data_IF_142389070861
#
_entry.id   IF_142389070861
#
_cell.length_a   1.000
_cell.length_b   1.000
_cell.length_c   1.000
_cell.angle_alpha   90.00
_cell.angle_beta   90.00
_cell.angle_gamma   90.00
#
_symmetry.space_group_name_H-M   'P 1'
#
loop_
_entity.id
_entity.type
_entity.pdbx_description
1 polymer ?
#
# COMPACT_ATOMS: atom_id res chain seq x y z
N UNK A 1 -26.79 10.16 -5.07
CA UNK A 1 -25.62 10.16 -5.37
C UNK A 1 -25.05 11.64 -6.39
N UNK A 2 -24.12 12.03 -5.83
CA UNK A 2 -23.22 13.11 -6.68
C UNK A 2 -22.60 12.95 -7.95
N UNK A 3 -22.27 12.88 -8.76
CA UNK A 3 -21.16 12.44 -10.06
C UNK A 3 -20.78 13.62 -9.80
N UNK A 4 -18.85 13.32 -9.62
CA UNK A 4 -17.53 14.05 -9.12
C UNK A 4 -16.31 14.05 -10.75
N UNK A 5 -17.19 13.64 -11.47
CA UNK A 5 -16.36 13.27 -12.74
C UNK A 5 -15.16 12.18 -12.53
N UNK A 6 -14.41 12.20 -13.51
CA UNK A 6 -13.19 10.86 -13.25
C UNK A 6 -12.35 11.27 -12.15
N UNK A 7 -11.99 10.26 -11.45
CA UNK A 7 -11.58 9.61 -10.14
C UNK A 7 -9.99 9.86 -10.66
N UNK A 8 -9.50 11.16 -10.13
CA UNK A 8 -7.83 11.13 -9.38
C UNK A 8 -7.42 10.43 -8.59
N UNK A 9 -8.26 10.83 -7.36
CA UNK A 9 -7.49 9.80 -5.84
C UNK A 9 -9.13 8.79 -5.35
N UNK A 10 -8.76 7.94 -4.58
CA UNK A 10 -9.86 7.69 -3.67
C UNK A 10 -9.29 7.13 -2.48
N UNK A 11 -10.24 7.51 -1.46
CA UNK A 11 -9.90 7.08 -0.07
C UNK A 11 -8.55 7.79 0.18
N UNK A 12 -7.68 8.70 -0.53
CA UNK A 12 -6.43 9.60 -0.15
C UNK A 12 -5.66 9.09 -1.01
N UNK A 13 -6.08 7.57 -1.78
CA UNK A 13 -4.85 6.77 -2.85
C UNK A 13 -4.98 7.07 -4.12
N UNK A 14 -3.71 7.76 -4.58
CA UNK A 14 -3.53 8.29 -5.82
C UNK A 14 -4.11 6.71 -7.01
N UNK A 15 -4.60 7.53 -8.04
CA UNK A 15 -4.84 6.55 -9.06
C UNK A 15 -4.04 6.82 -9.74
N UNK A 16 -3.37 6.29 -10.87
CA UNK A 16 -2.08 6.06 -11.70
C UNK A 16 -2.39 6.08 -13.11
N UNK A 17 -2.82 6.56 -14.22
CA UNK A 17 -3.55 6.09 -15.38
C UNK A 17 -2.25 6.01 -16.10
N UNK A 18 -1.78 4.89 -16.86
CA UNK A 18 -1.76 4.85 -17.74
C UNK A 18 -2.43 4.42 -19.25
N UNK A 19 -1.65 3.82 -20.81
CA UNK A 19 -2.34 2.89 -21.60
C UNK A 19 -2.73 1.46 -21.32
N UNK A 20 -1.98 1.56 -20.19
CA UNK A 20 -2.46 -0.27 -19.80
C UNK A 20 -3.55 -0.21 -19.01
N UNK A 21 -3.99 0.76 -18.35
CA UNK A 21 -5.04 0.56 -17.64
C UNK A 21 -4.66 1.94 -16.36
N UNK A 22 -5.81 1.45 -15.31
CA UNK A 22 -5.54 2.55 -13.93
C UNK A 22 -4.49 1.32 -12.72
N UNK A 23 -3.48 2.36 -12.21
CA UNK A 23 -2.81 1.65 -11.17
C UNK A 23 -3.75 2.28 -9.84
N UNK A 24 -3.49 1.66 -8.67
CA UNK A 24 -4.06 2.14 -7.39
C UNK A 24 -2.64 2.05 -6.60
N UNK A 25 -2.30 3.30 -6.74
CA UNK A 25 -0.27 3.21 -6.06
C UNK A 25 -0.48 3.11 -4.30
N UNK A 26 0.16 2.70 -3.81
CA UNK A 26 0.14 2.47 -2.20
C UNK A 26 1.68 3.36 -1.96
N UNK A 27 1.97 3.53 -2.68
CA UNK A 27 3.97 4.15 -2.55
C UNK A 27 3.73 5.01 -0.99
N UNK A 28 2.27 6.44 -1.42
CA UNK A 28 2.61 7.40 -0.65
C UNK A 28 2.59 6.82 0.97
N UNK A 29 1.37 5.75 1.24
CA UNK A 29 1.67 5.64 2.73
C UNK A 29 2.50 4.81 3.34
N UNK A 30 2.81 3.89 2.39
CA UNK A 30 4.33 3.32 2.57
C UNK A 30 5.56 4.14 2.97
N UNK A 31 5.72 5.04 2.26
CA UNK A 31 6.80 5.91 2.71
C UNK A 31 6.99 6.57 3.70
N UNK A 32 5.74 7.37 4.26
CA UNK A 32 5.19 7.62 5.25
C UNK A 32 5.35 6.69 6.38
N UNK A 33 5.08 5.64 6.40
CA UNK A 33 5.29 4.63 7.15
C UNK A 33 6.61 4.24 7.88
N UNK A 34 7.49 4.15 6.68
CA UNK A 34 8.76 3.77 7.05
C UNK A 34 9.51 4.92 7.33
N UNK A 35 8.68 6.13 7.06
CA UNK A 35 9.69 7.55 7.77
C UNK A 35 9.13 7.69 8.99
N UNK A 36 7.91 7.67 9.15
CA UNK A 36 7.29 7.22 10.81
C UNK A 36 8.00 6.64 11.66
N UNK A 37 8.83 5.90 11.29
CA UNK A 37 9.77 4.61 12.44
C UNK A 37 10.83 4.48 12.07
N UNK A 38 11.64 5.64 10.94
CA UNK A 38 12.97 5.44 11.20
C UNK A 38 13.26 4.30 10.25
N UNK A 39 12.66 3.66 9.70
CA UNK A 39 13.52 2.27 8.98
C UNK A 39 13.93 1.89 7.20
N UNK A 40 14.29 3.72 6.93
CA UNK A 40 14.70 4.01 5.90
C UNK A 40 15.64 3.17 5.46
N UNK A 41 16.62 3.14 6.41
CA UNK A 41 18.22 1.74 6.05
C UNK A 41 17.83 0.84 6.53
N UNK A 42 16.55 -0.04 6.73
CA UNK A 42 16.49 -1.43 7.05
C UNK A 42 16.53 -2.29 5.82
N UNK A 43 17.02 -3.49 6.18
CA UNK A 43 16.82 -4.91 5.07
C UNK A 43 15.53 -5.02 5.03
N UNK A 44 15.60 -4.95 3.78
CA UNK A 44 14.30 -5.62 2.85
C UNK A 44 13.65 -7.17 3.25
N UNK A 45 12.83 -7.21 3.57
CA UNK A 45 11.90 -9.13 3.92
C UNK A 45 11.20 -8.91 2.47
N UNK A 46 11.46 -10.57 2.36
CA UNK A 46 10.38 -10.87 0.76
C UNK A 46 8.92 -11.33 1.26
N UNK A 47 8.76 -11.43 2.33
CA UNK A 47 7.19 -12.40 3.02
C UNK A 47 6.67 -11.30 4.01
N UNK A 48 5.77 -10.60 4.44
CA UNK A 48 5.50 -10.03 5.81
C UNK A 48 5.55 -11.47 6.76
N UNK A 49 4.91 -12.43 6.47
CA UNK A 49 4.02 -13.81 6.87
C UNK A 49 5.06 -14.78 6.71
N UNK A 50 5.08 -15.87 7.84
CA UNK A 50 5.75 -17.09 7.15
C UNK A 50 4.87 -17.83 8.12
N UNK A 51 3.95 -18.87 7.04
CA UNK A 51 3.24 -20.02 8.03
C UNK A 51 4.07 -20.75 8.86
N UNK A 52 5.15 -21.43 8.59
CA UNK A 52 6.03 -22.19 9.01
C UNK A 52 6.64 -22.13 10.59
N UNK A 53 5.94 -21.02 11.03
CA UNK A 53 6.78 -19.87 11.90
C UNK A 53 5.91 -20.12 13.37
N UNK A 54 6.20 -21.01 14.44
CA UNK A 54 5.10 -21.33 15.54
C UNK A 54 5.51 -19.88 16.22
N UNK A 55 4.00 -19.34 16.83
CA UNK A 55 3.84 -17.94 17.62
C UNK A 55 4.85 -18.08 19.14
N UNK A 56 5.61 -17.55 19.37
CA UNK A 56 5.76 -17.06 20.78
C UNK A 56 5.98 -16.31 21.24
N UNK A 57 6.21 -15.91 22.64
CA UNK A 57 5.83 -14.53 22.93
C UNK A 57 7.31 -13.88 22.95
N UNK A 58 7.37 -12.24 22.47
CA UNK A 58 8.48 -11.76 22.24
C UNK A 58 8.85 -11.27 23.51
N UNK A 59 10.30 -11.80 23.81
CA UNK A 59 10.79 -11.30 24.90
C UNK A 59 12.43 -10.00 24.91
N UNK A 60 11.94 -9.70 23.59
CA UNK A 60 12.67 -8.19 23.07
C UNK A 60 11.48 -7.16 23.47
N UNK A 61 12.03 -6.01 23.85
CA UNK A 61 11.59 -4.59 23.32
C UNK A 61 11.42 -4.27 22.13
N UNK A 62 11.87 -4.87 20.98
CA UNK A 62 11.64 -4.58 19.95
C UNK A 62 10.74 -5.80 18.83
N UNK A 63 9.51 -5.40 18.27
CA UNK A 63 8.43 -6.21 17.71
C UNK A 63 9.15 -6.74 16.61
N UNK A 64 9.50 -8.18 16.36
CA UNK A 64 9.33 -8.69 15.57
C UNK A 64 8.75 -9.01 14.35
N UNK A 65 7.53 -8.87 14.72
CA UNK A 65 6.78 -8.45 13.69
C UNK A 65 6.18 -7.66 12.81
N UNK A 66 6.58 -6.59 14.15
CA UNK A 66 6.70 -5.00 13.26
C UNK A 66 7.38 -4.79 12.51
N UNK A 67 8.76 -5.27 13.00
CA UNK A 67 10.00 -5.26 12.00
C UNK A 67 9.74 -5.70 10.50
N UNK A 68 9.39 -7.08 10.61
CA UNK A 68 9.40 -7.48 9.29
C UNK A 68 8.09 -7.25 8.32
N UNK A 69 7.13 -7.00 8.87
CA UNK A 69 6.13 -6.10 8.39
C UNK A 69 6.75 -5.00 7.37
N UNK A 70 7.28 -3.71 8.16
CA UNK A 70 8.13 -3.04 7.89
C UNK A 70 8.77 -2.67 6.41
N UNK A 71 9.85 -4.00 7.04
CA UNK A 71 10.78 -4.16 6.06
C UNK A 71 10.09 -5.08 4.75
N UNK A 72 9.03 -5.77 4.90
CA UNK A 72 8.17 -5.83 3.68
C UNK A 72 7.69 -4.82 3.01
N UNK A 73 7.10 -3.91 3.71
CA UNK A 73 6.58 -2.67 2.89
C UNK A 73 7.61 -2.28 2.03
N UNK A 74 8.88 -1.70 2.56
CA UNK A 74 9.80 -1.38 2.46
C UNK A 74 10.23 -1.76 1.13
N UNK A 75 10.06 -3.31 0.80
CA UNK A 75 11.06 -3.76 -0.64
C UNK A 75 9.36 -3.93 -1.55
N UNK A 76 7.98 -3.74 -0.97
CA UNK A 76 6.72 -3.54 -2.12
C UNK A 76 6.71 -2.03 -2.42
N UNK A 77 7.37 -1.14 -2.12
CA UNK A 77 6.94 0.08 -2.10
C UNK A 77 6.08 0.87 -3.77
N UNK A 78 6.88 0.35 -4.72
CA UNK A 78 6.43 0.09 -5.87
C UNK A 78 5.08 -0.95 -6.61
N UNK A 79 4.76 -1.75 -5.82
CA UNK A 79 3.61 -2.36 -6.05
C UNK A 79 1.97 -1.96 -5.79
N UNK A 80 1.37 -1.52 -7.10
CA UNK A 80 0.22 -1.53 -7.45
C UNK A 80 -0.96 -2.49 -7.40
N UNK A 81 -1.74 -2.20 -7.49
CA UNK A 81 -2.94 -2.99 -7.60
C UNK A 81 -3.68 -2.28 -9.73
N UNK A 82 -3.46 -3.06 -10.47
CA UNK A 82 -3.39 -2.74 -11.64
C UNK A 82 -4.64 -3.51 -12.33
N UNK A 83 -5.24 -2.06 -13.10
CA UNK A 83 -7.04 -2.44 -14.12
C UNK A 83 -6.59 -2.35 -15.23
N UNK A 84 -6.37 -3.30 -16.21
CA UNK A 84 -6.49 -2.72 -17.44
C UNK A 84 -7.66 -3.39 -18.62
N UNK A 85 -8.94 -2.92 -18.05
CA UNK A 85 -10.23 -2.85 -18.94
C UNK A 85 -9.80 -1.61 -19.15
N UNK A 86 -10.57 -1.94 -20.32
CA UNK A 86 -11.13 -0.79 -21.74
C UNK A 86 -12.53 -0.34 -21.93
N UNK A 87 -13.07 0.97 -21.29
CA UNK A 87 -12.21 2.49 -21.25
C UNK A 87 -11.77 2.36 -19.46
N UNK A 88 -10.67 2.36 -19.68
CA UNK A 88 -9.62 2.78 -17.91
C UNK A 88 -10.03 3.79 -17.33
N UNK A 89 -11.16 4.06 -17.12
CA UNK A 89 -12.22 5.66 -16.29
C UNK A 89 -12.41 4.62 -15.50
N UNK A 90 -12.35 5.25 -13.95
CA UNK A 90 -12.81 5.27 -13.12
C UNK A 90 -13.52 6.55 -12.73
N UNK A 91 -14.88 6.22 -12.71
CA UNK A 91 -15.47 7.98 -12.08
C UNK A 91 -16.02 7.71 -10.73
N UNK A 92 -15.89 8.96 -9.85
CA UNK A 92 -16.27 9.12 -8.76
C UNK A 92 -17.80 9.37 -8.38
N UNK A 93 -17.91 8.64 -7.54
CA UNK A 93 -19.50 9.08 -7.02
C UNK A 93 -19.61 9.14 -5.20
N UNK A 94 -20.47 10.42 -5.11
CA UNK A 94 -20.19 10.28 -3.83
C UNK A 94 -22.03 10.18 -3.24
N UNK A 95 -22.36 10.16 -2.19
CA UNK A 95 -23.54 9.89 -1.57
C UNK A 95 -23.68 10.97 -0.15
N UNK A 96 -22.60 11.49 0.25
CA UNK A 96 -22.08 12.56 1.06
C UNK A 96 -23.24 13.89 0.67
N UNK A 97 -24.09 14.41 1.62
CA UNK A 97 -24.97 15.07 1.37
C UNK A 97 -24.25 16.98 1.29
#
# INVERSE_FOLDING_TARGET
>A
MKDMGEADVSLGIKLIRSIDGIAISRSYYIEKIIEKFGYQNSRIAKMPYDSSITLFKNESSVSVAQLRVLRYLKGTVSLAIHYGRFPAILEGYSDAS
#
